data_IF_585900531789
#
_entry.id   IF_585900531789
#
_cell.length_a   1.000
_cell.length_b   1.000
_cell.length_c   1.000
_cell.angle_alpha   90.00
_cell.angle_beta   90.00
_cell.angle_gamma   90.00
#
_symmetry.space_group_name_H-M   'P 1'
#
loop_
_entity.id
_entity.type
_entity.pdbx_description
1 polymer ?
#
# COMPACT_ATOMS: atom_id res chain seq x y z
N UNK A 1 -4.41 39.15 4.06
CA UNK A 1 -3.97 40.64 3.48
C UNK A 1 -3.61 41.79 4.28
N UNK A 2 -1.99 41.75 3.93
CA UNK A 2 -1.09 42.40 5.06
C UNK A 2 -1.66 44.46 5.10
N UNK A 3 -1.71 44.83 6.48
CA UNK A 3 -2.09 46.08 6.34
C UNK A 3 -0.79 46.64 7.12
N UNK A 4 -0.29 47.44 6.24
CA UNK A 4 0.74 48.36 6.30
C UNK A 4 1.00 49.68 6.83
N UNK A 5 1.09 50.46 7.61
CA UNK A 5 1.19 51.88 7.97
C UNK A 5 2.43 52.24 8.05
N UNK A 6 2.69 53.33 6.88
CA UNK A 6 3.94 53.52 6.87
C UNK A 6 3.49 55.29 8.26
N UNK A 7 4.62 54.93 9.06
CA UNK A 7 4.68 56.55 10.20
C UNK A 7 5.40 57.58 9.40
N UNK A 8 4.80 58.18 8.95
CA UNK A 8 5.84 59.64 7.99
C UNK A 8 6.78 60.53 9.60
N UNK A 9 6.55 60.17 10.23
CA UNK A 9 7.76 61.08 11.40
C UNK A 9 9.06 60.27 10.92
N UNK A 10 9.25 58.89 10.19
CA UNK A 10 11.15 58.47 10.09
C UNK A 10 10.44 58.03 8.51
N UNK A 11 11.09 58.36 7.29
CA UNK A 11 10.77 58.28 6.09
C UNK A 11 11.52 56.57 6.03
N UNK A 12 11.90 56.12 6.67
CA UNK A 12 12.73 54.70 6.37
C UNK A 12 12.43 53.71 7.31
N UNK A 13 11.55 54.28 8.28
CA UNK A 13 11.11 52.70 9.30
C UNK A 13 9.52 52.80 8.63
N UNK A 14 9.58 51.67 8.50
CA UNK A 14 7.97 50.75 8.20
C UNK A 14 7.88 49.27 9.36
N UNK A 15 7.15 49.74 10.30
CA UNK A 15 6.30 48.85 11.34
C UNK A 15 5.33 47.92 10.49
N UNK A 16 5.73 46.79 10.23
CA UNK A 16 4.59 45.69 9.54
C UNK A 16 4.09 44.86 11.12
N UNK A 17 2.71 44.78 11.14
CA UNK A 17 2.39 44.68 12.43
C UNK A 17 1.88 43.47 11.40
N UNK A 18 2.28 42.25 12.11
CA UNK A 18 1.72 40.80 11.64
C UNK A 18 0.97 40.91 12.65
N UNK A 19 -0.33 40.67 12.24
CA UNK A 19 -1.65 40.22 12.51
C UNK A 19 -1.62 38.60 13.09
N UNK A 20 -1.44 38.73 14.03
CA UNK A 20 -1.09 36.73 14.47
C UNK A 20 -2.85 36.44 14.33
N UNK A 21 -3.02 36.12 13.02
CA UNK A 21 -4.12 35.34 12.15
C UNK A 21 -3.86 34.00 12.07
N UNK A 22 -4.64 33.39 13.01
CA UNK A 22 -4.47 32.05 12.56
C UNK A 22 -5.18 31.35 11.70
N UNK A 23 -5.85 32.43 10.81
CA UNK A 23 -5.77 31.72 9.37
C UNK A 23 -4.69 31.67 8.36
N UNK A 24 -3.71 32.30 8.60
CA UNK A 24 -1.91 32.21 8.14
C UNK A 24 -1.12 30.88 8.35
N UNK A 25 -1.51 30.53 9.86
CA UNK A 25 -1.49 29.27 10.28
C UNK A 25 -2.56 27.74 9.51
N UNK A 26 -3.61 28.14 9.56
CA UNK A 26 -4.71 27.43 8.97
C UNK A 26 -4.50 27.48 7.45
N UNK A 27 -3.93 28.38 6.61
CA UNK A 27 -3.47 27.93 5.30
C UNK A 27 -2.58 27.42 4.60
N UNK A 28 -1.55 28.07 5.56
CA UNK A 28 -0.07 26.78 5.88
C UNK A 28 -0.18 25.44 5.78
N UNK A 29 -1.13 25.46 7.26
CA UNK A 29 -1.33 23.50 7.29
C UNK A 29 -2.53 23.24 6.41
N UNK A 30 -3.27 24.12 5.65
CA UNK A 30 -4.07 23.50 4.76
C UNK A 30 -2.89 23.26 3.24
N UNK A 31 -2.36 24.33 2.84
CA UNK A 31 -1.06 24.01 1.53
C UNK A 31 -0.44 22.79 2.03
N UNK A 32 0.05 22.53 2.88
CA UNK A 32 1.10 21.79 3.58
C UNK A 32 0.19 20.34 3.60
N UNK A 33 -0.96 20.35 4.07
CA UNK A 33 -1.69 19.45 3.95
C UNK A 33 -2.30 18.51 2.68
N UNK A 34 -2.36 19.50 1.80
CA UNK A 34 -2.81 19.23 0.16
C UNK A 34 -1.87 18.90 -0.42
N UNK A 35 -0.82 18.59 -0.05
CA UNK A 35 0.94 17.52 -0.29
C UNK A 35 0.56 16.10 0.23
N UNK A 36 -0.25 15.87 1.12
CA UNK A 36 -0.07 14.84 1.80
C UNK A 36 -1.47 13.74 2.03
N UNK A 37 -2.19 13.94 1.66
CA UNK A 37 -3.54 13.10 1.37
C UNK A 37 -3.37 12.95 0.01
N UNK A 38 -2.67 11.47 -0.91
CA UNK A 38 -3.32 11.21 -1.81
C UNK A 38 -4.88 11.22 -1.95
N UNK A 39 -5.29 12.02 -3.15
CA UNK A 39 -7.20 12.11 -3.35
C UNK A 39 -7.45 11.68 -4.21
N UNK A 40 -8.40 10.43 -3.12
CA UNK A 40 -8.93 9.06 -3.88
C UNK A 40 -9.94 9.91 -5.19
N UNK A 41 -9.90 8.88 -5.80
CA UNK A 41 -10.71 9.49 -7.87
C UNK A 41 -12.33 9.12 -6.97
N UNK A 42 -12.82 8.57 -6.63
CA UNK A 42 -14.37 8.42 -6.26
C UNK A 42 -14.43 9.13 -5.02
N UNK A 43 -13.79 8.34 -3.81
CA UNK A 43 -14.32 8.85 -2.47
C UNK A 43 -13.65 10.41 -1.73
N UNK A 44 -14.41 11.36 -1.29
CA UNK A 44 -13.94 12.26 -0.16
C UNK A 44 -12.97 11.95 0.54
N UNK A 45 -12.93 10.91 0.78
CA UNK A 45 -11.76 10.12 2.15
C UNK A 45 -12.38 8.62 2.24
N UNK A 46 -11.00 7.67 2.57
CA UNK A 46 -11.07 6.78 2.13
C UNK A 46 -12.15 6.37 4.20
N UNK A 47 -12.88 5.52 4.30
CA UNK A 47 -13.55 4.59 5.32
C UNK A 47 -11.99 4.73 6.29
N UNK A 48 -12.21 5.70 7.56
CA UNK A 48 -11.21 5.07 8.51
C UNK A 48 -12.71 5.25 10.19
N UNK A 49 -13.84 4.38 9.94
CA UNK A 49 -14.65 4.04 11.19
C UNK A 49 -14.03 3.01 11.15
N UNK A 50 -14.21 2.17 12.07
CA UNK A 50 -14.17 0.62 12.91
C UNK A 50 -15.33 0.15 12.72
N UNK A 51 -16.81 0.93 12.50
CA UNK A 51 -18.17 0.34 12.67
C UNK A 51 -18.14 -0.54 11.31
N UNK A 52 -17.65 -0.03 10.05
CA UNK A 52 -17.86 -0.51 8.90
C UNK A 52 -17.41 -1.65 8.33
N UNK A 53 -15.96 -1.69 9.64
CA UNK A 53 -15.32 -3.04 8.93
C UNK A 53 -15.78 -4.61 9.79
N UNK A 54 -15.34 -5.79 9.56
CA UNK A 54 -15.83 -7.10 10.19
C UNK A 54 -15.23 -6.41 11.08
N UNK A 55 -15.95 -7.42 12.79
CA UNK A 55 -14.96 -7.40 13.79
C UNK A 55 -13.43 -7.77 13.80
N UNK A 56 -12.97 -8.97 13.27
CA UNK A 56 -12.02 -9.68 13.13
C UNK A 56 -11.10 -8.72 12.56
N UNK A 57 -11.27 -7.37 12.21
CA UNK A 57 -10.24 -6.94 11.30
C UNK A 57 -10.52 -5.55 12.01
N UNK A 58 -11.76 -4.95 11.86
CA UNK A 58 -12.21 -3.54 12.80
C UNK A 58 -11.28 -3.22 14.38
N UNK A 59 -10.69 -4.45 14.85
CA UNK A 59 -10.02 -4.26 16.25
C UNK A 59 -8.70 -4.09 15.84
N UNK A 60 -8.39 -4.36 14.88
CA UNK A 60 -6.86 -4.12 14.66
C UNK A 60 -6.81 -2.59 13.43
N UNK A 61 -7.60 -2.37 12.97
CA UNK A 61 -7.73 -0.69 12.41
C UNK A 61 -6.69 0.31 12.44
N UNK A 62 -7.29 0.35 13.81
CA UNK A 62 -6.10 1.56 14.61
C UNK A 62 -4.67 1.12 14.57
N UNK A 63 -4.37 0.21 14.75
CA UNK A 63 -3.14 -0.48 15.42
C UNK A 63 -2.17 -0.75 13.72
N UNK A 64 -3.41 -1.23 12.71
CA UNK A 64 -2.56 -0.99 11.34
C UNK A 64 -1.74 -0.06 10.59
N UNK A 65 -3.15 1.20 11.32
CA UNK A 65 -2.46 2.64 10.21
C UNK A 65 -1.26 3.16 10.95
N UNK A 66 -2.05 3.01 11.98
CA UNK A 66 -0.72 3.64 13.07
C UNK A 66 0.77 3.09 12.62
N UNK A 67 0.51 2.21 12.55
CA UNK A 67 2.26 0.87 11.89
C UNK A 67 2.61 1.24 10.95
N UNK A 68 1.67 1.05 9.77
CA UNK A 68 1.65 1.06 8.31
C UNK A 68 1.33 1.86 7.28
N UNK A 69 0.55 2.62 7.80
CA UNK A 69 0.14 4.27 7.03
C UNK A 69 -1.66 4.04 6.40
N UNK A 70 -2.32 4.67 5.90
CA UNK A 70 -3.36 4.90 5.76
C UNK A 70 -3.37 4.57 4.00
N UNK A 71 -2.48 4.61 3.74
CA UNK A 71 -2.47 4.15 2.09
C UNK A 71 -1.93 2.69 2.71
N UNK A 72 -1.04 2.14 3.21
CA UNK A 72 -1.15 0.56 3.16
C UNK A 72 -2.84 0.19 3.37
N UNK A 73 -3.43 0.65 4.17
CA UNK A 73 -4.78 0.39 5.01
C UNK A 73 -5.96 0.65 3.66
N UNK A 74 -5.61 1.17 3.20
CA UNK A 74 -6.91 1.97 1.98
C UNK A 74 -6.18 0.67 0.66
N UNK A 75 -4.99 0.25 0.38
CA UNK A 75 -4.63 -0.46 -0.74
C UNK A 75 -4.94 -1.94 -0.13
N UNK A 76 -4.82 -2.39 0.90
CA UNK A 76 -4.84 -4.19 1.84
C UNK A 76 -6.33 -4.27 1.29
N UNK A 77 -7.09 -2.85 1.97
CA UNK A 77 -9.07 -3.34 2.38
C UNK A 77 -9.34 -3.31 0.60
N UNK A 78 -8.60 -2.75 -0.44
CA UNK A 78 -9.57 -2.64 -1.27
C UNK A 78 -9.09 -3.95 -2.24
N UNK A 79 -8.05 -4.00 -2.57
CA UNK A 79 -7.15 -5.25 -2.86
C UNK A 79 -8.03 -6.83 -2.72
N UNK A 80 -8.55 -6.94 -1.17
CA UNK A 80 -9.06 -7.79 -0.43
C UNK A 80 -10.43 -7.74 -0.95
N UNK A 81 -10.86 -6.83 -0.70
CA UNK A 81 -12.73 -6.45 -1.62
C UNK A 81 -12.67 -6.57 -2.82
N UNK A 82 -11.70 -6.04 -3.56
CA UNK A 82 -11.51 -6.86 -5.26
C UNK A 82 -11.37 -8.20 -5.30
N UNK A 83 -10.41 -8.64 -4.50
CA UNK A 83 -10.47 -10.63 -4.89
C UNK A 83 -11.36 -11.39 -3.92
N UNK A 84 -12.16 -10.86 -3.54
CA UNK A 84 -13.10 -11.59 -2.79
C UNK A 84 -12.94 -12.42 -1.29
N UNK A 85 -11.95 -12.58 -0.83
CA UNK A 85 -11.21 -12.87 0.22
C UNK A 85 -10.16 -12.13 0.85
N UNK A 86 -9.58 -12.59 2.04
CA UNK A 86 -8.23 -11.97 2.26
C UNK A 86 -7.49 -12.84 2.40
N UNK A 87 -6.47 -12.53 1.32
CA UNK A 87 -6.07 -13.46 0.53
C UNK A 87 -4.58 -13.21 1.32
N UNK A 88 -3.33 -14.33 1.84
CA UNK A 88 -2.22 -13.90 2.00
C UNK A 88 -1.30 -12.95 0.81
N UNK A 89 -1.56 -13.65 -0.20
CA UNK A 89 -0.33 -13.53 -1.57
C UNK A 89 -1.15 -12.21 -1.94
N UNK A 90 -2.06 -11.98 -2.15
CA UNK A 90 -2.91 -10.96 -2.24
C UNK A 90 -2.44 -9.59 -1.35
N UNK A 91 -2.65 -9.90 -0.14
CA UNK A 91 -1.84 -9.06 0.84
C UNK A 91 -0.42 -8.62 0.74
N UNK A 92 0.78 -9.64 0.35
CA UNK A 92 1.87 -9.68 -0.26
C UNK A 92 2.22 -8.71 -0.79
N UNK A 93 1.31 -8.87 -2.19
CA UNK A 93 1.57 -8.06 -3.71
C UNK A 93 0.96 -6.85 -3.08
N UNK A 94 -0.26 -6.51 -2.41
CA UNK A 94 -0.45 -4.70 -1.82
C UNK A 94 0.71 -4.32 -1.21
N UNK A 95 1.41 -5.08 -0.21
CA UNK A 95 2.44 -4.40 0.28
C UNK A 95 3.87 -3.99 -0.40
N UNK A 96 4.11 -5.16 -1.62
CA UNK A 96 5.17 -5.04 -2.12
C UNK A 96 4.70 -4.07 -3.79
N UNK A 97 3.95 -3.90 -4.02
CA UNK A 97 3.83 -2.80 -4.99
C UNK A 97 3.62 -1.28 -4.15
N UNK A 98 3.12 -1.12 -3.14
CA UNK A 98 3.43 0.06 -2.12
C UNK A 98 4.66 0.26 -1.96
N UNK A 99 5.71 -0.56 -1.59
CA UNK A 99 7.00 -0.80 -1.39
C UNK A 99 8.17 -0.35 -2.71
N UNK A 100 7.50 -0.70 -3.98
CA UNK A 100 7.97 -0.29 -5.11
C UNK A 100 7.80 1.43 -5.34
N UNK A 101 6.66 1.50 -5.28
CA UNK A 101 6.04 3.24 -5.49
C UNK A 101 6.78 4.15 -4.55
N UNK A 102 7.15 3.38 -3.07
CA UNK A 102 8.35 4.25 -2.01
C UNK A 102 9.51 4.45 -2.18
N UNK A 103 9.93 2.77 -3.23
CA UNK A 103 11.34 3.19 -3.48
C UNK A 103 11.47 4.49 -4.68
N UNK A 104 10.79 3.94 -6.02
CA UNK A 104 11.04 5.25 -6.47
C UNK A 104 10.03 6.68 -6.32
N UNK A 105 9.27 6.98 -5.24
CA UNK A 105 8.87 8.12 -4.99
C UNK A 105 7.96 8.47 -5.96
N UNK A 106 6.99 7.83 -6.28
CA UNK A 106 6.24 7.52 -7.39
C UNK A 106 4.50 7.05 -6.90
N UNK A 107 3.36 7.74 -7.59
CA UNK A 107 2.43 7.67 -7.47
C UNK A 107 1.60 6.66 -8.26
N UNK A 108 0.26 6.28 -8.28
CA UNK A 108 -0.25 5.32 -9.07
C UNK A 108 -0.03 5.58 -10.40
N UNK A 109 -0.08 4.08 -11.33
CA UNK A 109 0.06 4.60 -12.68
C UNK A 109 1.62 4.88 -13.16
N UNK A 110 2.34 4.80 -12.72
CA UNK A 110 3.70 5.06 -12.72
C UNK A 110 4.95 3.80 -13.34
N UNK A 111 4.39 2.83 -12.32
CA UNK A 111 5.42 1.88 -12.95
C UNK A 111 5.05 0.98 -14.20
N UNK A 112 5.79 0.37 -14.81
CA UNK A 112 5.67 -1.19 -15.49
C UNK A 112 6.04 -2.19 -14.57
N UNK A 113 5.31 -3.14 -14.41
CA UNK A 113 5.18 -4.57 -13.81
C UNK A 113 5.26 -5.48 -14.50
N UNK A 114 6.31 -6.42 -14.52
CA UNK A 114 6.19 -7.56 -14.45
C UNK A 114 6.38 -8.65 -13.27
N UNK A 115 5.34 -9.49 -13.39
CA UNK A 115 4.80 -10.21 -12.39
C UNK A 115 5.50 -11.86 -12.94
N UNK A 116 5.99 -12.64 -11.45
CA UNK A 116 6.89 -13.66 -11.52
C UNK A 116 5.98 -14.61 -10.80
N UNK A 117 4.60 -14.33 -10.50
CA UNK A 117 3.45 -15.00 -9.87
C UNK A 117 2.77 -15.79 -10.82
N UNK A 118 2.72 -15.86 -11.96
CA UNK A 118 2.23 -16.55 -12.92
C UNK A 118 0.44 -16.71 -12.63
N UNK A 119 -0.19 -17.42 -13.64
CA UNK A 119 -1.53 -17.12 -13.15
C UNK A 119 -2.29 -18.44 -12.62
N UNK A 120 -1.64 -19.12 -11.88
CA UNK A 120 -2.32 -20.14 -11.45
C UNK A 120 -2.06 -19.95 -9.44
N UNK A 121 -3.24 -20.12 -9.01
CA UNK A 121 -2.98 -19.65 -6.89
C UNK A 121 -2.34 -20.80 -6.64
N UNK A 122 -1.68 -20.71 -5.52
CA UNK A 122 -1.95 -19.85 -5.02
C UNK A 122 -1.45 -18.28 -4.55
N UNK A 123 -0.15 -18.35 -5.58
CA UNK A 123 1.01 -17.25 -5.48
C UNK A 123 0.44 -16.19 -6.51
N UNK A 124 -0.86 -16.61 -7.75
CA UNK A 124 -1.50 -15.75 -8.71
C UNK A 124 -1.79 -14.52 -8.16
N UNK A 125 -2.63 -14.91 -6.72
CA UNK A 125 -3.76 -14.04 -5.83
C UNK A 125 -2.39 -12.32 -5.78
N UNK A 126 -1.06 -12.33 -5.75
CA UNK A 126 0.29 -11.68 -5.76
C UNK A 126 -0.46 -10.90 -6.69
N UNK A 127 -0.62 -10.98 -7.44
CA UNK A 127 -1.07 -10.30 -8.69
C UNK A 127 -2.30 -8.95 -8.65
N UNK A 128 -3.71 -9.54 -8.00
CA UNK A 128 -4.04 -8.47 -7.47
C UNK A 128 -3.48 -7.52 -6.46
N UNK A 129 -2.83 -7.70 -5.56
CA UNK A 129 -2.33 -6.52 -4.86
C UNK A 129 -1.13 -5.29 -5.41
N UNK A 130 -0.89 -6.55 -6.59
CA UNK A 130 0.16 -5.83 -7.20
C UNK A 130 -0.73 -4.37 -7.99
N UNK A 131 -1.64 -4.74 -8.90
CA UNK A 131 -3.03 -4.28 -9.87
C UNK A 131 -3.19 -2.84 -8.54
N UNK A 132 -3.60 -2.98 -7.33
CA UNK A 132 -4.04 -2.38 -6.79
C UNK A 132 -3.50 -1.43 -6.02
N UNK A 133 -2.17 -1.54 -6.24
CA UNK A 133 -0.79 -1.21 -5.02
C UNK A 133 -0.41 -0.13 -5.92
N UNK A 134 -0.21 -0.51 -7.33
CA UNK A 134 0.77 0.05 -8.42
C UNK A 134 -0.25 1.01 -9.29
N UNK A 135 -1.30 0.55 -9.14
CA UNK A 135 -2.24 1.12 -10.45
C UNK A 135 -1.95 0.69 -11.93
N UNK A 136 -0.59 -0.45 -12.12
CA UNK A 136 -0.47 -1.50 -13.10
C UNK A 136 -1.24 -2.09 -13.13
N UNK A 137 -2.37 -2.01 -14.42
CA UNK A 137 -3.62 -3.29 -14.79
C UNK A 137 -3.53 -3.88 -15.81
N UNK A 138 -3.86 -5.41 -15.74
CA UNK A 138 -4.17 -5.37 -16.96
C UNK A 138 -4.17 -5.08 -18.65
N UNK A 139 -5.66 -3.83 -17.99
CA UNK A 139 -6.44 -3.45 -19.13
C UNK A 139 -5.58 -2.43 -19.94
N UNK A 140 -4.85 -1.66 -19.02
CA UNK A 140 -3.76 -0.51 -19.32
C UNK A 140 -2.65 -1.01 -20.12
N UNK A 141 -2.30 -2.75 -19.98
CA UNK A 141 -1.22 -3.46 -20.47
C UNK A 141 0.04 -2.80 -19.28
N UNK A 142 -0.13 -2.62 -18.41
CA UNK A 142 1.14 -2.45 -17.82
C UNK A 142 1.57 -2.98 -16.82
N UNK A 143 1.20 -4.24 -16.67
CA UNK A 143 0.94 -5.14 -15.66
C UNK A 143 1.20 -6.45 -16.56
N UNK A 144 2.27 -7.09 -16.73
CA UNK A 144 2.38 -8.62 -17.53
C UNK A 144 2.65 -9.52 -16.40
N UNK A 145 2.55 -11.26 -16.85
CA UNK A 145 2.80 -12.19 -16.04
C UNK A 145 4.14 -13.29 -16.62
N UNK A 146 4.91 -13.72 -16.24
CA UNK A 146 5.42 -14.95 -16.85
C UNK A 146 4.78 -15.67 -17.46
N UNK A 147 5.66 -16.47 -18.26
CA UNK A 147 4.73 -17.72 -18.82
C UNK A 147 5.23 -18.64 -18.06
N UNK A 148 6.66 -19.08 -18.00
CA UNK A 148 7.09 -19.98 -17.37
C UNK A 148 7.43 -20.25 -15.90
N UNK A 149 7.40 -21.39 -15.69
CA UNK A 149 7.91 -21.83 -14.25
C UNK A 149 8.76 -21.64 -14.18
N UNK A 150 9.48 -21.58 -12.53
CA UNK A 150 8.65 -21.36 -11.37
C UNK A 150 8.80 -20.23 -10.92
N UNK A 151 7.41 -20.25 -10.57
CA UNK A 151 6.27 -18.94 -10.12
C UNK A 151 7.03 -18.85 -8.61
N UNK A 152 7.07 -17.31 -8.69
CA UNK A 152 7.97 -17.02 -7.56
C UNK A 152 6.90 -15.41 -6.67
N UNK A 153 7.20 -15.45 -5.86
CA UNK A 153 6.55 -14.65 -5.00
C UNK A 153 7.39 -12.83 -5.31
N UNK A 154 7.85 -12.68 -6.44
CA UNK A 154 8.29 -11.52 -6.67
C UNK A 154 7.92 -10.89 -8.08
N UNK A 155 8.09 -9.47 -8.29
CA UNK A 155 8.06 -8.47 -9.73
C UNK A 155 9.28 -7.66 -9.48
N UNK A 156 9.36 -7.81 -11.17
CA UNK A 156 10.08 -6.34 -11.27
C UNK A 156 9.13 -4.96 -11.73
N UNK A 157 9.70 -4.06 -11.43
CA UNK A 157 9.23 -2.52 -11.23
C UNK A 157 10.07 -1.97 -12.14
N UNK A 158 9.35 -1.76 -13.06
CA UNK A 158 10.08 -0.50 -14.36
C UNK A 158 9.76 0.94 -13.78
N UNK A 159 10.59 2.07 -13.88
CA UNK A 159 10.19 3.37 -14.11
C UNK A 159 11.77 3.97 -14.91
N UNK A 160 10.78 4.56 -15.73
CA UNK A 160 11.97 5.03 -16.77
C UNK A 160 12.78 4.42 -17.11
N UNK A 161 14.44 4.25 -16.89
CA UNK A 161 15.63 3.24 -17.72
C UNK A 161 15.48 2.25 -16.42
N UNK A 162 15.26 2.50 -15.34
CA UNK A 162 15.91 1.69 -13.30
C UNK A 162 14.65 0.96 -13.74
N UNK A 163 14.67 -0.58 -13.27
CA UNK A 163 14.45 -1.54 -12.80
C UNK A 163 15.18 -1.84 -11.85
N UNK A 164 13.82 -2.42 -10.65
CA UNK A 164 14.50 -3.24 -9.77
C UNK A 164 13.50 -4.37 -9.67
N UNK A 165 13.68 -5.24 -9.12
CA UNK A 165 13.64 -6.72 -8.34
C UNK A 165 13.00 -6.89 -7.00
N UNK A 166 11.59 -6.86 -6.55
CA UNK A 166 11.64 -7.20 -5.08
C UNK A 166 11.04 -8.56 -5.03
N UNK A 167 11.84 -9.26 -4.67
CA UNK A 167 10.82 -10.62 -4.07
C UNK A 167 10.74 -11.18 -2.63
N UNK A 168 9.66 -11.48 -2.17
CA UNK A 168 9.56 -12.33 -0.80
C UNK A 168 11.10 -12.70 -0.49
N UNK A 169 11.26 -12.26 0.53
CA UNK A 169 12.48 -13.11 1.45
C UNK A 169 12.13 -14.46 1.67
N UNK A 170 13.15 -15.56 1.40
CA UNK A 170 13.00 -16.76 1.40
C UNK A 170 12.10 -17.41 2.80
N UNK A 171 12.83 -16.66 4.13
CA UNK A 171 12.71 -17.31 5.36
C UNK A 171 10.84 -16.92 5.66
N UNK A 172 10.57 -15.69 5.24
CA UNK A 172 8.75 -15.45 5.25
C UNK A 172 8.31 -16.73 4.16
N UNK A 173 8.84 -16.79 3.11
CA UNK A 173 8.02 -17.57 2.21
C UNK A 173 7.78 -19.14 2.25
N UNK A 174 9.24 -19.59 3.16
CA UNK A 174 8.81 -20.84 3.95
C UNK A 174 7.76 -20.74 5.14
N UNK A 175 8.03 -20.00 5.97
CA UNK A 175 6.31 -20.02 6.73
C UNK A 175 5.49 -19.72 5.75
N UNK A 176 5.54 -18.87 4.95
CA UNK A 176 3.74 -19.12 4.13
C UNK A 176 3.44 -20.72 3.37
N UNK A 177 4.23 -21.57 3.01
CA UNK A 177 4.20 -22.44 2.39
C UNK A 177 4.06 -23.68 3.75
N UNK A 178 4.43 -23.28 4.68
CA UNK A 178 4.59 -24.35 5.92
C UNK A 178 3.13 -24.34 6.48
N UNK A 179 2.68 -22.99 6.83
CA UNK A 179 1.24 -22.68 7.29
C UNK A 179 0.29 -23.08 6.34
N UNK A 180 0.65 -22.80 5.31
CA UNK A 180 -0.74 -23.15 4.45
C UNK A 180 -0.50 -25.33 4.44
N UNK A 181 0.28 -25.81 3.99
CA UNK A 181 0.22 -27.01 4.07
C UNK A 181 -0.10 -27.63 5.24
N UNK A 182 -0.18 -27.07 6.57
CA UNK A 182 -0.80 -27.22 7.96
C UNK A 182 -2.29 -26.88 8.01
N UNK A 183 -2.66 -25.98 7.51
CA UNK A 183 -4.01 -25.92 6.87
C UNK A 183 -4.77 -26.82 6.32
N UNK A 184 -4.21 -27.57 5.15
CA UNK A 184 -4.89 -28.36 3.98
C UNK A 184 -4.81 -29.55 4.62
N UNK A 185 -3.63 -29.76 6.13
CA UNK A 185 -3.53 -31.08 6.43
C UNK A 185 -4.67 -30.98 7.48
N UNK A 186 -4.65 -30.08 8.65
CA UNK A 186 -5.68 -29.82 9.47
C UNK A 186 -7.45 -29.81 9.54
N UNK A 187 -7.45 -29.38 8.55
CA UNK A 187 -9.44 -28.44 7.75
C UNK A 187 -9.86 -29.46 6.51
N UNK A 188 -8.39 -29.89 5.83
CA UNK A 188 -9.10 -29.97 4.47
C UNK A 188 -9.04 -29.03 3.49
N UNK A 189 -8.68 -29.54 2.29
CA UNK A 189 -8.49 -28.21 1.40
C UNK A 189 -10.01 -27.76 0.80
N UNK A 190 -9.86 -26.57 1.01
CA UNK A 190 -10.99 -25.67 0.01
C UNK A 190 -12.20 -25.87 1.00
N UNK A 191 -11.95 -26.26 2.13
CA UNK A 191 -13.31 -26.49 2.96
C UNK A 191 -13.62 -24.58 3.80
N UNK A 192 -14.33 -24.64 4.68
CA UNK A 192 -14.57 -23.06 5.29
C UNK A 192 -13.81 -23.14 6.55
N UNK A 193 -13.59 -24.08 7.11
CA UNK A 193 -12.81 -24.22 8.03
C UNK A 193 -11.06 -23.51 7.62
N UNK A 194 -10.72 -24.36 6.57
CA UNK A 194 -9.29 -23.92 6.00
C UNK A 194 -9.39 -22.60 5.26
N UNK A 195 -10.69 -21.92 4.86
CA UNK A 195 -10.54 -20.09 4.61
C UNK A 195 -10.83 -19.29 5.99
N UNK A 196 -11.33 -19.95 7.03
CA UNK A 196 -11.26 -19.45 8.39
C UNK A 196 -10.09 -19.32 8.59
N UNK A 197 -9.31 -20.53 8.56
CA UNK A 197 -7.60 -20.50 8.82
C UNK A 197 -6.35 -19.56 7.99
N UNK A 198 -6.98 -19.53 7.02
CA UNK A 198 -6.12 -18.64 5.97
C UNK A 198 -6.23 -17.24 6.07
N UNK A 199 -7.69 -17.16 6.69
CA UNK A 199 -8.56 -15.43 6.97
C UNK A 199 -6.96 -15.04 8.04
N UNK A 200 -7.55 -15.81 8.97
CA UNK A 200 -6.54 -15.27 10.62
C UNK A 200 -5.05 -15.38 10.20
N UNK A 201 -4.08 -16.58 9.16
CA UNK A 201 -2.82 -16.43 8.93
C UNK A 201 -3.21 -14.71 8.16
N UNK A 202 -3.75 -14.03 7.58
CA UNK A 202 -3.42 -13.56 6.35
C UNK A 202 -3.49 -11.70 7.44
N UNK A 203 -4.27 -12.09 8.52
CA UNK A 203 -4.86 -10.85 9.33
C UNK A 203 -3.41 -11.03 10.31
N UNK A 204 -2.79 -12.32 10.84
CA UNK A 204 -1.13 -11.70 11.40
C UNK A 204 -0.44 -11.43 10.57
N UNK A 205 -0.17 -11.89 9.26
CA UNK A 205 0.76 -11.79 8.29
C UNK A 205 0.58 -9.94 8.22
N UNK A 206 -0.66 -9.55 8.12
CA UNK A 206 -0.53 -8.13 7.74
C UNK A 206 0.00 -7.18 8.91
N UNK A 207 -0.77 -7.48 10.46
CA UNK A 207 -0.04 -6.81 11.19
C UNK A 207 1.37 -7.20 11.98
N UNK A 208 1.87 -8.47 11.57
CA UNK A 208 3.45 -8.05 11.31
C UNK A 208 4.35 -7.88 10.85
N UNK A 209 3.69 -8.02 9.62
CA UNK A 209 4.84 -8.34 8.65
C UNK A 209 5.09 -6.41 7.68
N UNK A 210 6.18 -5.69 7.97
CA UNK A 210 6.71 -5.04 7.85
C UNK A 210 6.72 -4.90 5.90
N UNK A 211 6.39 -4.11 5.36
CA UNK A 211 6.64 -4.20 3.68
C UNK A 211 8.14 -3.96 3.70
N UNK A 212 8.64 -2.90 4.39
CA UNK A 212 10.35 -2.70 4.55
C UNK A 212 11.05 -3.88 4.55
N UNK A 213 10.75 -4.48 5.43
CA UNK A 213 11.79 -5.55 5.78
C UNK A 213 12.01 -6.82 5.51
N UNK A 214 10.04 -7.15 4.80
CA UNK A 214 10.15 -8.87 4.51
C UNK A 214 10.42 -9.29 2.63
N UNK A 215 11.48 -7.97 1.97
CA UNK A 215 11.34 -8.15 0.72
C UNK A 215 12.80 -8.08 0.33
N UNK A 216 13.52 -8.64 -0.50
CA UNK A 216 15.18 -7.94 -1.13
C UNK A 216 14.59 -7.66 -2.26
N UNK A 217 15.33 -6.37 -2.42
CA UNK A 217 15.43 -5.57 -3.44
C UNK A 217 16.38 -5.38 -4.25
N UNK A 218 16.74 -5.72 -5.87
CA UNK A 218 17.81 -5.82 -6.28
C UNK A 218 17.70 -4.94 -7.56
N UNK A 219 18.45 -3.80 -8.08
CA UNK A 219 18.47 -3.29 -9.01
C UNK A 219 18.82 -4.59 -10.32
N UNK A 220 18.08 -4.08 -11.01
CA UNK A 220 18.84 -5.22 -12.68
C UNK A 220 19.06 -4.10 -14.03
N UNK A 221 20.79 -4.47 -13.90
CA UNK A 221 21.23 -3.85 -15.09
C UNK A 221 20.21 -4.03 -16.06
#
# INVERSE_FOLDING_TARGET
MFKTKIIEKYPNQSISRVLKSNKIEEKIIEILSCHNEEQSIVFKQFPNDSNLFREDISKFMNQIIERYGKEEWKIVILTNEFHDHLGIYSIIGAKMGLRAREYFKVGLDELLVLSYAGSQPPISCLNDGLQVSTGATLGHGTISMIKDLPQLPKALFTFKNTTISLQLKQDYWEIVKKDIKQGIKQHGFLTNNYWFFIRELAIRYWLDWNRKDIFNIEIID
#
